data_IF_730834888918
#
_entry.id   IF_730834888918
#
_cell.length_a   1.000
_cell.length_b   1.000
_cell.length_c   1.000
_cell.angle_alpha   90.00
_cell.angle_beta   90.00
_cell.angle_gamma   90.00
#
_symmetry.space_group_name_H-M   'P 1'
#
loop_
_entity.id
_entity.type
_entity.pdbx_description
1 polymer ?
#
# COMPACT_ATOMS: atom_id res chain seq x y z
N UNK A 1 -17.93 6.77 -9.73
CA UNK A 1 -16.86 5.82 -9.00
C UNK A 1 -15.77 6.64 -8.36
N UNK A 2 -15.90 6.05 -7.09
CA UNK A 2 -14.97 6.64 -5.87
C UNK A 2 -13.22 6.39 -6.13
N UNK A 3 -12.53 7.40 -6.35
CA UNK A 3 -11.08 6.96 -6.23
C UNK A 3 -10.86 6.61 -4.79
N UNK A 4 -9.74 6.00 -4.86
CA UNK A 4 -9.43 4.94 -3.55
C UNK A 4 -7.71 5.73 -3.38
N UNK A 5 -7.56 6.75 -1.90
CA UNK A 5 -6.29 6.99 -2.09
C UNK A 5 -5.58 6.31 -0.66
N UNK A 6 -4.46 6.09 -0.27
CA UNK A 6 -4.02 5.39 0.43
C UNK A 6 -2.31 6.06 1.36
N UNK A 7 -2.09 5.39 2.57
CA UNK A 7 -0.55 5.73 2.29
C UNK A 7 -0.18 3.81 3.32
N UNK A 8 0.47 3.56 3.33
CA UNK A 8 1.43 2.84 3.50
C UNK A 8 2.67 2.94 4.28
N UNK A 9 2.18 2.71 5.91
CA UNK A 9 3.46 3.43 6.83
C UNK A 9 4.25 2.09 7.11
N UNK A 10 5.63 2.02 6.93
CA UNK A 10 6.72 0.58 6.58
C UNK A 10 7.67 1.45 7.64
N UNK A 11 8.11 0.47 8.85
CA UNK A 11 8.97 0.62 9.78
C UNK A 11 9.84 -0.34 9.12
N UNK A 12 10.91 -0.32 8.81
CA UNK A 12 11.99 -1.04 8.30
C UNK A 12 12.79 -1.51 9.77
N UNK A 13 12.75 -3.45 10.01
CA UNK A 13 13.26 -3.96 11.19
C UNK A 13 15.08 -3.69 10.57
N UNK A 14 15.78 -3.36 12.17
CA UNK A 14 17.04 -3.57 11.90
C UNK A 14 18.15 -3.99 11.27
N UNK A 15 18.70 -3.65 10.32
CA UNK A 15 19.48 -4.80 9.24
C UNK A 15 18.81 -5.15 8.42
N UNK A 16 17.30 -4.74 8.02
CA UNK A 16 16.66 -5.55 7.13
C UNK A 16 16.34 -4.83 5.78
N UNK A 17 17.41 -3.18 5.44
CA UNK A 17 16.66 -2.40 4.69
C UNK A 17 17.40 -2.83 3.21
N UNK A 18 18.52 -3.72 2.77
CA UNK A 18 18.50 -3.92 1.76
C UNK A 18 17.54 -4.82 1.55
N UNK A 19 17.31 -5.65 1.98
CA UNK A 19 16.57 -6.58 2.01
C UNK A 19 15.25 -6.08 1.55
N UNK A 20 14.66 -5.06 2.31
CA UNK A 20 13.34 -4.86 2.06
C UNK A 20 13.13 -3.51 0.50
N UNK A 21 14.67 -2.82 0.26
CA UNK A 21 14.68 -2.42 -0.95
C UNK A 21 14.90 -3.27 -1.96
N UNK A 22 15.17 -4.26 -2.59
CA UNK A 22 15.43 -5.64 -2.81
C UNK A 22 13.34 -5.84 -3.13
N UNK A 23 12.67 -6.46 -2.22
CA UNK A 23 11.70 -6.72 -2.14
C UNK A 23 10.70 -5.16 -3.18
N UNK A 24 11.25 -4.44 -2.31
CA UNK A 24 10.31 -2.57 -2.97
C UNK A 24 10.43 -3.02 -4.09
N UNK A 25 11.64 -3.09 -4.85
CA UNK A 25 11.79 -3.40 -6.19
C UNK A 25 10.58 -4.16 -7.17
N UNK A 26 10.91 -5.09 -6.41
CA UNK A 26 10.22 -6.40 -7.35
C UNK A 26 8.38 -5.99 -6.98
N UNK A 27 8.04 -5.23 -6.02
CA UNK A 27 6.63 -4.55 -5.79
C UNK A 27 6.39 -4.08 -7.01
N UNK A 28 7.74 -3.00 -7.61
CA UNK A 28 7.04 -1.64 -8.59
C UNK A 28 7.37 -2.30 -9.58
N UNK A 29 7.98 -3.31 -9.75
CA UNK A 29 8.18 -3.88 -11.11
C UNK A 29 6.58 -4.93 -11.38
N UNK A 30 6.22 -5.02 -10.53
CA UNK A 30 4.52 -5.91 -10.38
C UNK A 30 3.52 -4.86 -10.82
N UNK A 31 3.38 -4.13 -9.91
CA UNK A 31 2.73 -3.19 -10.21
C UNK A 31 3.15 -2.13 -11.63
N UNK A 32 3.70 -1.70 -12.33
CA UNK A 32 3.81 -1.39 -13.25
C UNK A 32 3.21 -2.59 -14.68
N UNK A 33 3.58 -3.84 -14.41
CA UNK A 33 3.64 -5.08 -15.19
C UNK A 33 2.21 -5.33 -15.36
N UNK A 34 1.26 -5.57 -14.06
CA UNK A 34 -0.11 -6.16 -13.67
C UNK A 34 -1.10 -5.45 -13.39
N UNK A 35 -0.72 -4.44 -12.46
CA UNK A 35 -1.95 -3.39 -12.04
C UNK A 35 -2.53 -2.34 -13.18
N UNK A 36 -3.73 -2.50 -13.59
CA UNK A 36 -4.57 -2.32 -14.29
C UNK A 36 -5.60 -0.67 -13.91
N UNK A 37 -5.17 -0.43 -12.76
CA UNK A 37 -6.48 0.57 -12.52
C UNK A 37 -5.45 1.37 -10.92
N UNK A 38 -4.41 1.45 -10.85
CA UNK A 38 -3.11 2.17 -9.90
C UNK A 38 -2.97 3.28 -10.21
N UNK A 39 -3.32 4.43 -9.84
CA UNK A 39 -2.72 5.73 -10.36
C UNK A 39 -1.96 6.30 -10.55
N UNK A 40 -1.27 6.24 -8.59
CA UNK A 40 -0.12 6.05 -8.31
C UNK A 40 -0.09 4.97 -7.68
N UNK A 41 1.88 5.78 -7.15
CA UNK A 41 2.15 4.45 -6.43
C UNK A 41 3.76 4.76 -6.07
N UNK A 42 4.26 5.86 -5.50
CA UNK A 42 5.69 6.56 -4.91
C UNK A 42 5.48 6.36 -3.79
N UNK A 43 7.14 6.08 -4.08
CA UNK A 43 7.61 5.56 -2.58
C UNK A 43 8.59 6.94 -1.92
N UNK A 44 8.68 7.07 -0.79
CA UNK A 44 9.57 7.26 0.03
C UNK A 44 9.88 7.34 1.39
N UNK A 45 11.04 7.61 1.70
CA UNK A 45 12.03 7.25 2.79
C UNK A 45 12.45 8.71 3.33
N UNK A 46 12.59 8.33 5.04
CA UNK A 46 12.76 9.59 5.57
C UNK A 46 14.15 9.66 5.89
N UNK A 47 14.87 10.57 6.19
CA UNK A 47 16.40 10.81 6.18
C UNK A 47 17.16 9.73 6.23
N UNK A 48 17.26 8.48 7.50
CA UNK A 48 18.14 8.20 7.70
C UNK A 48 17.35 6.18 7.25
N UNK A 49 16.49 6.19 6.25
CA UNK A 49 15.96 5.49 5.61
C UNK A 49 15.31 4.12 6.93
N UNK A 50 14.88 4.54 7.82
CA UNK A 50 14.29 3.66 8.66
C UNK A 50 12.70 3.39 8.53
N UNK A 51 12.10 4.52 7.37
CA UNK A 51 10.81 4.54 7.33
C UNK A 51 10.36 4.72 6.26
N UNK A 52 9.86 4.29 5.46
CA UNK A 52 8.88 4.29 4.42
C UNK A 52 7.70 4.49 4.04
N UNK A 53 7.02 5.56 3.28
CA UNK A 53 5.71 5.91 3.08
C UNK A 53 5.64 5.46 1.75
N UNK A 54 4.37 4.33 1.34
CA UNK A 54 3.89 4.35 -0.09
C UNK A 54 2.53 5.54 -0.33
N UNK A 55 2.82 6.48 -0.92
CA UNK A 55 1.52 7.19 -1.30
C UNK A 55 0.81 6.24 -2.99
N UNK A 56 -0.32 6.48 -2.66
CA UNK A 56 -0.99 5.26 -3.36
C UNK A 56 -2.46 5.63 -4.07
N UNK A 57 -2.55 5.65 -5.37
CA UNK A 57 -3.85 5.87 -5.77
C UNK A 57 -4.25 5.03 -6.76
N UNK A 58 -5.77 4.73 -6.06
CA UNK A 58 -6.43 3.56 -7.32
C UNK A 58 -7.77 4.06 -7.43
N UNK A 59 -8.15 3.83 -8.83
CA UNK A 59 -9.14 4.03 -9.64
C UNK A 59 -10.51 3.92 -8.35
N UNK A 60 -10.31 2.69 -8.30
CA UNK A 60 -11.80 2.08 -7.68
C UNK A 60 -10.99 0.93 -6.86
N UNK A 61 -12.06 0.85 -5.64
CA UNK A 61 -11.91 -0.10 -4.30
C UNK A 61 -11.34 -1.61 -5.53
N UNK A 62 -12.20 -1.83 -6.36
CA UNK A 62 -11.56 -3.17 -7.54
C UNK A 62 -9.90 -2.95 -7.30
N UNK A 63 -9.83 -2.28 -8.31
CA UNK A 63 -8.31 -1.97 -8.56
C UNK A 63 -7.55 -2.09 -7.19
N UNK A 64 -7.67 -1.53 -6.29
CA UNK A 64 -7.00 -2.01 -4.63
C UNK A 64 -6.84 -3.63 -4.37
N UNK A 65 -8.14 -4.45 -4.72
CA UNK A 65 -8.07 -5.55 -4.51
C UNK A 65 -7.30 -6.45 -5.46
N UNK A 66 -7.17 -5.68 -6.73
CA UNK A 66 -6.56 -6.36 -7.82
C UNK A 66 -4.89 -6.25 -7.19
N UNK A 67 -4.72 -5.13 -6.80
CA UNK A 67 -2.84 -5.22 -6.63
C UNK A 67 -2.99 -5.62 -5.56
N UNK A 68 -3.57 -6.18 -4.83
CA UNK A 68 -3.37 -6.95 -3.24
C UNK A 68 -2.84 -8.73 -3.94
N UNK A 69 -3.82 -8.86 -4.84
CA UNK A 69 -3.32 -9.83 -5.60
C UNK A 69 -2.71 -9.99 -6.39
N UNK A 70 -2.26 -8.99 -7.19
CA UNK A 70 -1.06 -9.01 -7.68
C UNK A 70 0.41 -9.06 -7.14
N UNK A 71 0.54 -8.50 -5.91
CA UNK A 71 1.52 -8.83 -4.88
C UNK A 71 1.80 -10.18 -4.44
N UNK A 72 0.57 -10.51 -4.13
CA UNK A 72 0.16 -11.73 -3.47
C UNK A 72 1.93 -12.23 -2.48
N UNK A 73 2.48 -13.04 -3.17
CA UNK A 73 3.49 -13.37 -1.63
C UNK A 73 4.75 -12.50 -1.57
N UNK A 74 5.15 -11.25 -2.25
CA UNK A 74 5.92 -10.26 -2.50
C UNK A 74 5.48 -9.66 -0.74
N UNK A 75 3.62 -9.22 -1.20
CA UNK A 75 3.22 -8.59 0.25
C UNK A 75 3.71 -9.32 1.66
N UNK A 76 3.28 -10.76 1.47
CA UNK A 76 4.06 -11.43 2.52
C UNK A 76 5.64 -11.24 2.86
N UNK A 77 6.30 -11.52 1.84
CA UNK A 77 8.10 -10.63 2.37
C UNK A 77 8.16 -9.66 2.63
N UNK A 78 7.65 -9.01 2.14
CA UNK A 78 7.75 -7.40 2.39
C UNK A 78 7.33 -7.32 4.18
N UNK A 79 6.22 -8.10 4.52
CA UNK A 79 5.85 -7.86 6.10
C UNK A 79 6.80 -8.66 7.18
N UNK A 80 7.50 -9.44 6.35
CA UNK A 80 8.83 -10.10 7.39
C UNK A 80 9.71 -9.55 7.78
N UNK A 81 9.88 -8.31 6.36
CA UNK A 81 11.11 -7.47 6.86
C UNK A 81 10.71 -5.91 7.34
N UNK A 82 9.37 -5.58 7.61
CA UNK A 82 9.13 -3.97 8.11
C UNK A 82 7.62 -4.44 8.87
N UNK A 83 7.33 -3.35 9.86
CA UNK A 83 6.04 -3.45 10.28
C UNK A 83 5.58 -2.53 9.73
N UNK A 84 3.95 -3.04 9.65
CA UNK A 84 3.37 -1.71 8.78
C UNK A 84 1.80 -1.32 9.13
N UNK A 85 1.98 -0.41 8.85
CA UNK A 85 0.48 0.35 8.89
C UNK A 85 0.08 1.49 8.20
N UNK A 86 -1.28 1.78 8.43
CA UNK A 86 -1.56 3.31 7.06
C UNK A 86 -3.02 3.24 7.26
N UNK A 87 -3.32 3.98 5.93
CA UNK A 87 -4.51 5.06 6.25
C UNK A 87 -5.18 4.71 5.09
N UNK A 88 -6.61 4.29 4.48
CA UNK A 88 -7.10 4.71 3.22
C UNK A 88 -8.06 5.58 3.19
N UNK A 89 -8.05 6.72 2.25
CA UNK A 89 -8.83 7.76 2.16
C UNK A 89 -9.84 7.28 1.03
N UNK A 90 -11.30 7.22 1.16
CA UNK A 90 -12.22 6.92 0.28
C UNK A 90 -13.54 6.58 0.92
N UNK A 91 -14.30 6.45 -0.16
CA UNK A 91 -15.41 4.95 0.55
C UNK A 91 -14.94 3.89 -0.31
N UNK A 92 -14.20 2.78 0.60
CA UNK A 92 -14.04 1.67 0.45
C UNK A 92 -15.40 1.04 -0.13
N UNK A 93 -15.33 -0.21 -0.93
CA UNK A 93 -16.33 -1.25 -1.00
C UNK A 93 -16.74 -1.99 0.15
N UNK A 94 -17.99 -2.75 0.24
CA UNK A 94 -18.17 -3.40 1.11
C UNK A 94 -16.81 -4.79 1.66
N UNK A 95 -16.05 -4.99 -0.10
CA UNK A 95 -15.67 -6.42 -0.19
C UNK A 95 -14.01 -5.69 0.25
N UNK A 96 -13.53 -4.20 -0.13
CA UNK A 96 -12.43 -3.99 0.54
C UNK A 96 -12.60 -3.70 1.90
N UNK A 97 -13.75 -3.48 2.70
CA UNK A 97 -13.86 -3.09 3.94
C UNK A 97 -13.44 -4.31 4.80
N UNK A 98 -14.28 -5.59 4.19
CA UNK A 98 -13.54 -7.02 4.78
C UNK A 98 -12.45 -7.28 4.47
N UNK A 99 -11.73 -7.39 3.51
CA UNK A 99 -10.52 -7.50 3.11
C UNK A 99 -9.43 -6.95 4.43
N UNK A 100 -9.70 -5.73 4.67
CA UNK A 100 -9.06 -4.60 5.82
C UNK A 100 -9.62 -4.76 6.92
N UNK A 101 -10.48 -5.84 7.37
CA UNK A 101 -10.89 -6.03 8.48
C UNK A 101 -9.78 -6.97 9.24
N UNK A 102 -9.05 -6.21 10.63
CA UNK A 102 -8.34 -6.89 11.34
C UNK A 102 -6.58 -6.54 10.91
N UNK A 103 -6.38 -5.56 10.29
CA UNK A 103 -5.56 -4.99 9.55
C UNK A 103 -5.11 -3.98 10.20
N UNK A 104 -4.01 -3.21 10.18
CA UNK A 104 -3.20 -2.13 11.02
C UNK A 104 -3.66 -0.80 9.98
N UNK A 105 -4.67 -1.14 9.40
CA UNK A 105 -5.25 0.17 8.17
C UNK A 105 -6.21 0.71 8.49
N UNK A 106 -6.47 2.09 8.67
CA UNK A 106 -7.48 2.63 9.16
C UNK A 106 -8.51 3.41 7.82
N UNK A 107 -9.28 3.68 7.81
CA UNK A 107 -10.47 3.98 7.02
C UNK A 107 -10.68 5.31 7.15
N UNK A 108 -10.94 6.69 6.47
CA UNK A 108 -10.95 8.21 6.35
C UNK A 108 -11.83 8.21 5.31
N UNK A 109 -13.53 8.43 5.58
CA UNK A 109 -14.04 8.47 4.92
C UNK A 109 -13.87 10.34 4.37
N UNK A 110 -14.15 10.85 2.70
CA UNK A 110 -15.11 12.17 2.84
C UNK A 110 -15.71 13.13 3.89
N UNK A 111 -15.14 14.17 4.12
CA UNK A 111 -16.11 14.86 4.76
C UNK A 111 -16.09 16.49 4.41
N UNK A 112 -15.31 16.93 3.59
CA UNK A 112 -15.09 18.19 3.00
C UNK A 112 -14.22 18.45 1.93
N UNK A 113 -14.24 18.91 0.95
CA UNK A 113 -13.18 19.20 0.01
C UNK A 113 -13.40 20.61 -0.35
N UNK A 114 -12.23 20.90 -0.74
CA UNK A 114 -12.43 22.70 -1.46
C UNK A 114 -13.00 22.26 -3.10
#
# INVERSE_FOLDING_TARGET
>A
MSEIKGFARLRIHPGKLQEFRELQAKCMAVVRAKDTGTLQYDVFFNDDSSECIVYERYRDSSSLLEHFSNLGPLMTALFQVCSASGEILGIPSPQLRKVLEGSPVRIYTPYQSL
#
